data_IF_786682149525
#
_entry.id   IF_786682149525
#
_cell.length_a   1.000
_cell.length_b   1.000
_cell.length_c   1.000
_cell.angle_alpha   90.00
_cell.angle_beta   90.00
_cell.angle_gamma   90.00
#
_symmetry.space_group_name_H-M   'P 1'
#
loop_
_entity.id
_entity.type
_entity.pdbx_description
1 polymer ?
#
# COMPACT_ATOMS: atom_id res chain seq x y z
N UNK A 1 -17.99 13.71 14.60
CA UNK A 1 -18.57 15.00 15.61
C UNK A 1 -19.67 15.18 14.97
N UNK A 2 -20.76 15.78 15.60
CA UNK A 2 -22.04 16.11 15.43
C UNK A 2 -22.46 17.36 16.41
N UNK A 3 -22.35 18.41 15.89
CA UNK A 3 -22.91 19.29 16.77
C UNK A 3 -24.29 20.02 16.19
N UNK A 4 -25.27 19.87 17.13
CA UNK A 4 -26.63 20.45 16.85
C UNK A 4 -27.02 21.91 17.60
N UNK A 5 -27.31 22.88 17.08
CA UNK A 5 -26.95 24.13 17.63
C UNK A 5 -28.44 24.85 17.02
N UNK A 6 -28.99 25.31 18.54
CA UNK A 6 -30.39 26.17 18.16
C UNK A 6 -31.36 26.47 19.46
N UNK A 7 -32.58 26.33 18.98
CA UNK A 7 -33.49 26.51 20.69
C UNK A 7 -34.06 25.07 20.37
N UNK A 8 -33.55 24.53 20.96
CA UNK A 8 -33.90 22.87 21.78
C UNK A 8 -34.92 22.65 22.20
N UNK A 9 -35.01 22.96 23.43
CA UNK A 9 -36.40 22.89 24.25
C UNK A 9 -36.64 24.12 25.07
N UNK A 10 -36.11 24.86 24.99
CA UNK A 10 -35.94 26.31 26.00
C UNK A 10 -36.24 27.22 24.93
N UNK A 11 -36.64 28.67 25.17
CA UNK A 11 -36.70 29.82 24.38
C UNK A 11 -34.80 30.58 23.80
N UNK A 12 -33.35 29.84 24.67
CA UNK A 12 -32.71 30.36 24.39
C UNK A 12 -31.74 29.27 24.02
N UNK A 13 -30.81 29.71 22.73
CA UNK A 13 -29.90 28.76 21.95
C UNK A 13 -29.51 28.02 22.83
N UNK A 14 -29.08 26.62 22.61
CA UNK A 14 -27.83 25.69 22.87
C UNK A 14 -27.82 24.71 22.07
N UNK A 15 -25.86 24.45 21.84
CA UNK A 15 -25.61 24.04 21.40
C UNK A 15 -25.13 22.37 22.17
N UNK A 16 -25.36 21.54 21.47
CA UNK A 16 -24.84 19.98 21.84
C UNK A 16 -24.20 19.39 21.31
N UNK A 17 -22.79 18.56 21.59
CA UNK A 17 -21.86 18.86 20.91
C UNK A 17 -21.99 16.90 21.38
N UNK A 18 -21.76 15.90 20.23
CA UNK A 18 -21.76 14.73 20.15
C UNK A 18 -20.06 14.10 19.66
N UNK A 19 -18.92 13.97 20.75
CA UNK A 19 -17.88 13.09 19.78
C UNK A 19 -17.99 12.06 20.07
N UNK A 20 -17.59 11.16 18.84
CA UNK A 20 -16.99 9.65 19.60
C UNK A 20 -15.56 9.54 18.58
N UNK A 21 -15.15 8.74 18.81
CA UNK A 21 -13.44 8.21 18.40
C UNK A 21 -12.63 9.37 18.03
N UNK A 22 -11.69 9.31 17.00
CA UNK A 22 -10.42 10.14 16.92
C UNK A 22 -10.62 11.03 16.14
N UNK A 23 -10.19 12.52 15.80
CA UNK A 23 -11.18 13.45 15.31
C UNK A 23 -9.69 14.24 15.43
N UNK A 24 -9.27 14.46 14.02
CA UNK A 24 -7.91 15.74 13.85
C UNK A 24 -8.97 17.49 13.53
N UNK A 25 -7.96 17.89 14.07
CA UNK A 25 -8.50 19.45 14.52
C UNK A 25 -7.59 20.31 13.23
N UNK A 26 -6.43 20.41 13.20
CA UNK A 26 -5.79 21.49 12.54
C UNK A 26 -4.61 20.17 11.54
N UNK A 27 -3.70 21.56 10.39
CA UNK A 27 -3.31 20.79 9.43
C UNK A 27 -4.00 20.64 8.30
N UNK A 28 -2.96 20.35 7.91
CA UNK A 28 -3.75 19.66 6.03
C UNK A 28 -4.28 18.52 5.99
N UNK A 29 -4.30 17.58 6.99
CA UNK A 29 -4.72 16.43 6.92
C UNK A 29 -6.56 16.72 7.64
N UNK A 30 -7.00 17.63 7.97
CA UNK A 30 -8.15 18.29 8.54
C UNK A 30 -8.47 18.78 6.93
N UNK A 31 -8.43 19.03 6.10
CA UNK A 31 -8.76 19.06 4.44
C UNK A 31 -9.05 17.88 3.54
N UNK A 32 -8.10 17.14 3.90
CA UNK A 32 -8.42 15.80 3.10
C UNK A 32 -9.52 14.65 3.71
N UNK A 33 -8.68 14.80 5.10
CA UNK A 33 -9.63 13.79 6.20
C UNK A 33 -10.76 13.51 6.30
N UNK A 34 -11.19 15.19 6.44
CA UNK A 34 -12.89 15.55 7.37
C UNK A 34 -13.70 16.42 6.23
N UNK A 35 -14.81 15.41 5.89
CA UNK A 35 -15.92 15.89 5.64
C UNK A 35 -16.51 17.05 6.54
N UNK A 36 -17.09 17.65 5.60
CA UNK A 36 -18.11 18.47 6.59
C UNK A 36 -19.22 19.18 6.11
N UNK A 37 -20.24 19.03 6.81
CA UNK A 37 -21.80 19.69 6.18
C UNK A 37 -22.92 20.19 7.12
N UNK A 38 -22.86 21.46 6.64
CA UNK A 38 -23.91 22.21 7.84
C UNK A 38 -25.34 22.04 6.87
N UNK A 39 -26.19 22.28 7.45
CA UNK A 39 -27.96 22.21 7.01
C UNK A 39 -28.70 22.90 8.00
N UNK A 40 -29.43 23.50 7.79
CA UNK A 40 -30.50 24.17 8.44
C UNK A 40 -32.15 22.98 8.66
N UNK A 41 -32.81 22.96 9.87
CA UNK A 41 -33.82 22.32 9.96
C UNK A 41 -35.05 23.30 10.34
N UNK A 42 -36.14 23.60 9.54
CA UNK A 42 -36.91 24.34 10.22
C UNK A 42 -38.13 23.84 10.90
N UNK A 43 -38.24 24.13 12.40
CA UNK A 43 -38.87 23.71 13.31
C UNK A 43 -40.43 24.86 13.13
N UNK A 44 -41.46 24.33 13.79
CA UNK A 44 -42.69 25.57 14.48
C UNK A 44 -41.60 26.73 15.40
N UNK A 45 -40.87 25.92 16.13
CA UNK A 45 -40.08 26.85 17.13
C UNK A 45 -38.75 27.88 16.96
N UNK A 46 -38.40 27.68 15.61
CA UNK A 46 -37.44 28.65 14.76
C UNK A 46 -36.35 27.22 13.88
N UNK A 47 -35.04 28.33 13.95
CA UNK A 47 -34.51 27.13 12.66
C UNK A 47 -33.85 26.14 13.63
N UNK A 48 -33.03 25.47 13.40
CA UNK A 48 -32.08 24.23 14.29
C UNK A 48 -30.90 23.95 12.98
N UNK A 49 -29.83 24.40 13.48
CA UNK A 49 -28.56 24.34 12.86
C UNK A 49 -27.74 22.67 13.45
N UNK A 50 -27.35 21.99 12.16
CA UNK A 50 -26.62 20.87 12.28
C UNK A 50 -25.05 20.92 11.58
N UNK A 51 -23.93 20.42 12.23
CA UNK A 51 -23.11 20.04 11.87
C UNK A 51 -22.26 19.25 12.44
N UNK A 52 -22.17 18.33 10.69
CA UNK A 52 -21.76 16.91 10.75
C UNK A 52 -20.41 17.22 10.59
N UNK A 53 -19.10 16.18 11.19
CA UNK A 53 -17.85 16.25 11.12
C UNK A 53 -17.32 14.86 10.50
N UNK A 54 -17.25 14.05 10.01
CA UNK A 54 -16.39 12.58 9.68
C UNK A 54 -15.52 12.76 9.07
N UNK A 55 -14.75 12.08 10.23
CA UNK A 55 -13.15 11.72 9.65
C UNK A 55 -13.55 10.54 8.68
N UNK A 56 -12.74 10.56 7.17
CA UNK A 56 -12.52 9.60 6.43
C UNK A 56 -11.40 8.49 6.90
N UNK A 57 -11.69 7.10 6.72
CA UNK A 57 -10.23 6.45 6.91
C UNK A 57 -9.42 6.38 5.57
N UNK A 58 -8.12 5.99 5.88
CA UNK A 58 -6.84 5.96 4.99
C UNK A 58 -7.21 4.92 3.98
N UNK A 59 -7.66 4.84 2.48
CA UNK A 59 -7.33 3.72 1.61
C UNK A 59 -6.33 4.13 0.63
N UNK A 60 -5.78 2.93 0.51
CA UNK A 60 -4.63 3.12 -0.71
C UNK A 60 -5.21 3.22 -1.83
N UNK A 61 -6.64 2.43 -2.11
CA UNK A 61 -7.05 2.59 -3.62
C UNK A 61 -8.08 3.78 -3.68
N UNK A 62 -8.58 4.67 -3.00
CA UNK A 62 -8.64 5.89 -2.86
C UNK A 62 -10.24 6.09 -2.97
N UNK A 63 -10.97 5.04 -2.93
CA UNK A 63 -12.66 5.04 -3.35
C UNK A 63 -13.46 5.94 -2.29
N UNK A 64 -13.09 5.39 -0.94
CA UNK A 64 -13.75 6.27 0.00
C UNK A 64 -13.02 7.15 1.04
N UNK A 65 -11.32 7.34 0.72
CA UNK A 65 -11.15 7.83 1.28
C UNK A 65 -9.67 8.39 0.95
N UNK A 66 -8.89 9.10 1.66
CA UNK A 66 -7.63 9.69 0.83
C UNK A 66 -6.27 9.01 0.72
N UNK A 67 -5.85 9.19 -0.37
CA UNK A 67 -4.82 7.95 -0.52
C UNK A 67 -3.41 8.05 0.38
N UNK A 68 -3.08 9.57 0.89
CA UNK A 68 -2.10 9.88 1.19
C UNK A 68 -2.23 9.73 2.64
N UNK A 69 -1.41 9.30 3.76
CA UNK A 69 -1.59 8.20 4.77
C UNK A 69 -1.28 9.36 5.67
N UNK A 70 -1.35 9.47 6.68
CA UNK A 70 -1.51 10.42 8.00
C UNK A 70 0.28 10.79 8.15
N UNK A 71 0.43 11.96 8.31
CA UNK A 71 2.15 12.26 8.62
C UNK A 71 2.63 11.81 9.48
N UNK A 72 1.59 11.49 10.85
CA UNK A 72 2.06 10.84 12.06
C UNK A 72 2.45 9.11 12.03
N UNK A 73 1.33 8.61 10.55
CA UNK A 73 2.17 7.11 10.65
C UNK A 73 2.49 6.57 10.24
N UNK A 74 3.97 5.88 10.94
CA UNK A 74 4.86 4.93 9.85
C UNK A 74 4.73 3.92 9.97
N UNK A 75 4.76 3.39 8.86
CA UNK A 75 4.25 1.68 8.25
C UNK A 75 5.67 1.45 8.37
N UNK A 76 6.47 0.17 9.60
CA UNK A 76 7.24 -0.60 9.64
C UNK A 76 7.13 -1.47 9.16
N UNK A 77 7.88 -1.63 7.89
CA UNK A 77 7.82 -2.92 7.03
C UNK A 77 8.76 -4.16 8.27
N UNK A 78 8.02 -5.24 8.55
CA UNK A 78 9.27 -6.31 8.63
C UNK A 78 10.25 -6.63 7.89
N UNK A 79 11.34 -7.07 8.68
CA UNK A 79 12.99 -7.01 6.77
C UNK A 79 12.11 -8.38 6.25
N UNK A 80 12.71 -8.24 5.00
CA UNK A 80 12.44 -9.59 4.30
C UNK A 80 13.60 -10.62 4.86
N UNK A 81 13.07 -11.99 5.16
CA UNK A 81 13.59 -12.61 5.23
C UNK A 81 15.13 -12.85 3.86
N UNK A 82 15.90 -12.87 3.99
CA UNK A 82 17.19 -12.90 2.79
C UNK A 82 17.40 -14.29 2.93
N UNK A 83 17.25 -15.07 2.72
CA UNK A 83 17.61 -16.07 2.57
C UNK A 83 19.28 -16.19 2.35
N UNK A 84 19.87 -16.32 3.56
CA UNK A 84 21.46 -16.57 3.61
C UNK A 84 21.84 -17.40 2.21
N UNK A 85 22.10 -17.26 1.17
CA UNK A 85 22.96 -18.05 0.08
C UNK A 85 24.26 -18.65 0.94
N UNK A 86 23.76 -19.83 1.68
CA UNK A 86 25.10 -20.25 1.99
C UNK A 86 25.26 -20.91 1.36
N UNK A 87 26.56 -21.05 1.07
CA UNK A 87 27.38 -22.26 0.18
C UNK A 87 27.55 -21.81 -1.12
N UNK A 88 28.56 -21.37 -1.74
CA UNK A 88 28.99 -21.19 -3.18
C UNK A 88 28.68 -23.01 -3.63
N UNK A 89 27.73 -23.47 -4.42
CA UNK A 89 28.03 -24.34 -5.41
C UNK A 89 29.28 -24.56 -5.42
N UNK A 90 29.95 -26.18 -4.61
CA UNK A 90 31.18 -26.34 -5.51
C UNK A 90 30.46 -27.45 -6.54
N UNK A 91 30.69 -27.13 -7.74
CA UNK A 91 29.94 -28.19 -8.63
C UNK A 91 31.59 -29.08 -8.45
N UNK A 92 31.29 -30.03 -8.24
CA UNK A 92 32.11 -31.24 -8.47
C UNK A 92 31.64 -31.81 -9.77
N UNK A 93 32.80 -31.27 -11.01
CA UNK A 93 32.92 -32.09 -11.86
C UNK A 93 33.37 -33.79 -12.08
N UNK A 94 32.36 -34.24 -11.63
CA UNK A 94 33.25 -35.93 -12.07
C UNK A 94 33.43 -35.95 -13.62
N UNK A 95 34.42 -36.51 -13.71
CA UNK A 95 35.25 -37.49 -14.78
C UNK A 95 35.09 -37.05 -16.14
N UNK A 96 36.42 -37.07 -16.84
CA UNK A 96 36.65 -37.03 -18.17
C UNK A 96 37.97 -37.03 -18.26
N UNK A 97 38.59 -38.17 -18.02
CA UNK A 97 40.18 -38.77 -18.13
C UNK A 97 39.39 -39.32 -19.79
N UNK A 98 40.09 -38.45 -20.74
CA UNK A 98 40.14 -39.27 -22.00
C UNK A 98 41.51 -39.92 -22.51
N UNK A 99 41.35 -41.18 -22.46
CA UNK A 99 42.73 -41.42 -22.68
C UNK A 99 43.25 -41.35 -23.99
N UNK A 100 44.79 -40.78 -24.26
CA UNK A 100 45.24 -40.66 -25.90
C UNK A 100 45.23 -41.71 -26.32
N UNK A 101 44.83 -42.03 -27.38
CA UNK A 101 44.99 -42.82 -28.74
C UNK A 101 46.19 -42.62 -29.81
N UNK A 102 47.17 -43.31 -29.88
CA UNK A 102 48.33 -43.40 -30.35
C UNK A 102 47.69 -43.22 -31.66
N UNK A 103 48.13 -42.23 -32.64
CA UNK A 103 48.14 -42.16 -34.16
C UNK A 103 49.57 -43.07 -34.77
N UNK A 104 49.66 -43.84 -35.49
CA UNK A 104 49.62 -44.10 -36.59
C UNK A 104 50.12 -45.20 -37.73
N UNK A 105 49.89 -45.52 -38.54
CA UNK A 105 49.87 -45.93 -40.31
C UNK A 105 49.08 -46.83 -40.74
N UNK A 106 48.98 -46.72 -42.08
CA UNK A 106 47.98 -47.00 -43.65
C UNK A 106 47.16 -46.64 -43.32
N UNK A 107 46.44 -45.61 -44.46
CA UNK A 107 46.66 -46.08 -46.09
C UNK A 107 46.79 -44.35 -46.48
N UNK A 108 47.55 -44.42 -47.64
CA UNK A 108 47.48 -43.39 -48.44
C UNK A 108 46.37 -43.83 -49.62
N UNK A 109 45.64 -42.79 -50.16
CA UNK A 109 45.01 -43.16 -51.94
C UNK A 109 45.53 -43.65 -52.89
N UNK A 110 45.82 -44.66 -52.99
CA UNK A 110 45.76 -44.87 -54.53
C UNK A 110 44.73 -45.17 -55.35
N UNK A 111 43.92 -44.39 -55.84
CA UNK A 111 43.25 -45.04 -57.07
C UNK A 111 42.78 -44.20 -58.00
N UNK A 112 44.14 -43.91 -58.69
CA UNK A 112 43.77 -43.84 -60.87
C UNK A 112 44.41 -44.83 -61.20
N UNK A 113 43.91 -46.17 -62.00
CA UNK A 113 43.78 -45.27 -63.33
C UNK A 113 42.49 -46.15 -64.48
N UNK A 114 41.75 -45.13 -64.45
CA UNK A 114 41.15 -45.41 -65.96
C UNK A 114 41.57 -45.39 -67.24
N UNK A 115 41.18 -46.30 -68.32
CA UNK A 115 41.78 -46.53 -69.44
C UNK A 115 40.81 -46.29 -70.54
#
# INVERSE_FOLDING_TARGET
EVIVSGKLRAARAKSMKFMDGYMVSSGQPTKEYIDSAVRHVLLRQGVLGIKVKIMLDWDPKGVNGPKTPLPDVVIIHAPKEEDVSSVPAQVDAPAALLPEAPLTAVDYPEMIPVA
#
